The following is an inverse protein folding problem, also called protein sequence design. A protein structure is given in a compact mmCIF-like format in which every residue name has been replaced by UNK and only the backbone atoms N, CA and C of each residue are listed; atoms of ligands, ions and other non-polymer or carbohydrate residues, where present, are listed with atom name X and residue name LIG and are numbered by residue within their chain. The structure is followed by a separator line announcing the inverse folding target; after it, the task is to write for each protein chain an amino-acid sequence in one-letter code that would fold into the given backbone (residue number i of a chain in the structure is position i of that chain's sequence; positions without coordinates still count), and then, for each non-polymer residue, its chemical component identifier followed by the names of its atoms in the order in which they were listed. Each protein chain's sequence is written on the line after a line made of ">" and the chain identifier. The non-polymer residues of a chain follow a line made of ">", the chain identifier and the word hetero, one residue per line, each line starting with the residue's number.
data_IF_411246950145
#
_entry.id   IF_411246950145
#
_cell.length_a   1.000
_cell.length_b   1.000
_cell.length_c   1.000
_cell.angle_alpha   90.00
_cell.angle_beta   90.00
_cell.angle_gamma   90.00
#
_symmetry.space_group_name_H-M   'P 1'
#
loop_
_entity.id
_entity.type
_entity.pdbx_description
1 polymer ?
#
# COMPACT_ATOMS: atom_id res chain seq x y z
N UNK A 1 -7.44 0.56 9.11
CA UNK A 1 -6.65 1.32 10.41
C UNK A 1 -8.22 1.87 10.54
N UNK A 2 -8.04 2.76 11.71
CA UNK A 2 -9.27 3.83 12.29
C UNK A 2 -10.05 3.99 11.92
N UNK A 3 -9.76 4.76 10.78
CA UNK A 3 -10.67 5.11 9.73
C UNK A 3 -11.85 4.78 9.00
N UNK A 4 -10.86 3.45 8.38
CA UNK A 4 -12.13 2.37 7.70
C UNK A 4 -12.82 1.64 8.78
N UNK A 5 -12.46 1.68 9.89
CA UNK A 5 -13.14 0.83 10.97
C UNK A 5 -14.92 1.62 11.91
N UNK A 6 -14.72 3.11 11.47
CA UNK A 6 -15.08 3.91 12.15
C UNK A 6 -14.79 4.22 13.39
N UNK A 7 -13.71 3.97 14.00
CA UNK A 7 -13.24 4.34 15.33
C UNK A 7 -11.96 4.87 15.09
N UNK A 8 -12.42 6.58 14.96
CA UNK A 8 -11.55 7.28 14.29
C UNK A 8 -11.15 8.67 16.10
N UNK A 9 -10.32 8.69 16.18
CA UNK A 9 -9.97 9.71 17.69
C UNK A 9 -8.97 11.09 16.77
N UNK A 10 -8.82 12.34 17.68
CA UNK A 10 -8.25 12.99 17.82
C UNK A 10 -6.97 12.86 17.01
N UNK A 11 -5.92 12.32 17.40
CA UNK A 11 -4.20 11.37 17.50
C UNK A 11 -4.82 10.15 15.74
N UNK A 12 -5.98 10.18 15.35
CA UNK A 12 -5.89 8.81 14.89
C UNK A 12 -5.02 9.65 12.79
N UNK A 13 -4.23 8.72 12.70
CA UNK A 13 -3.54 8.62 11.23
C UNK A 13 -4.16 7.85 9.96
N UNK A 14 -4.01 8.45 9.01
CA UNK A 14 -4.50 7.26 7.54
C UNK A 14 -3.46 6.10 7.31
N UNK A 15 -4.07 5.08 7.64
CA UNK A 15 -3.42 3.69 7.11
C UNK A 15 -3.34 3.33 5.77
N UNK A 16 -2.49 3.07 5.12
CA UNK A 16 -2.49 2.98 3.64
C UNK A 16 -1.79 1.64 2.98
N UNK A 17 -2.69 1.01 2.42
CA UNK A 17 -1.87 0.05 1.79
C UNK A 17 -1.62 0.11 0.08
N UNK A 18 -0.06 0.09 -0.69
CA UNK A 18 -0.18 1.10 -1.77
C UNK A 18 0.34 -0.34 -2.44
N UNK A 19 -0.40 -0.61 -3.80
CA UNK A 19 -0.57 -1.26 -4.84
C UNK A 19 0.43 -0.90 -5.61
N UNK A 20 1.46 -1.40 -5.79
CA UNK A 20 2.74 -1.41 -6.96
C UNK A 20 3.08 -2.41 -7.71
N UNK A 21 3.08 -1.81 -9.31
CA UNK A 21 4.21 -2.56 -10.33
C UNK A 21 4.76 -3.78 -10.15
N UNK A 22 4.85 -4.63 -10.72
CA UNK A 22 5.97 -5.49 -10.14
C UNK A 22 7.28 -4.85 -10.63
N UNK A 23 8.62 -4.66 -9.95
CA UNK A 23 9.57 -4.60 -9.93
C UNK A 23 9.86 -3.05 -9.71
N UNK A 24 9.63 -2.75 -8.63
CA UNK A 24 8.95 -0.95 -9.01
C UNK A 24 8.57 -0.73 -7.03
N UNK A 25 8.48 -1.44 -6.49
CA UNK A 25 8.32 -0.98 -4.87
C UNK A 25 9.57 -0.03 -4.12
N UNK A 26 10.63 -0.30 -4.93
CA UNK A 26 11.47 0.80 -4.09
C UNK A 26 11.23 2.12 -4.63
N UNK A 27 11.16 2.04 -5.89
CA UNK A 27 10.85 3.67 -6.32
C UNK A 27 9.98 4.51 -5.93
N UNK A 28 8.62 3.18 -6.08
CA UNK A 28 7.00 3.76 -5.54
C UNK A 28 7.73 4.33 -4.00
N UNK A 29 8.16 3.69 -3.45
CA UNK A 29 7.96 4.10 -1.86
C UNK A 29 9.00 4.91 -1.80
N UNK A 30 10.34 5.32 -2.18
CA UNK A 30 10.80 6.32 -2.38
C UNK A 30 9.93 7.64 -2.43
N UNK A 31 9.38 7.60 -3.73
CA UNK A 31 8.46 8.66 -4.33
C UNK A 31 7.64 8.94 -3.39
N UNK A 32 6.42 7.64 -3.06
CA UNK A 32 5.51 8.15 -1.57
C UNK A 32 6.39 9.34 -0.61
N UNK A 33 7.71 8.44 0.15
CA UNK A 33 7.54 9.10 1.22
C UNK A 33 8.20 10.42 0.95
N UNK A 34 9.45 10.99 -0.12
CA UNK A 34 9.69 11.95 -0.79
C UNK A 34 8.92 12.88 -1.02
N UNK A 35 7.63 12.78 -1.49
CA UNK A 35 6.71 13.89 -1.91
C UNK A 35 5.57 13.94 -0.54
N UNK A 36 5.16 12.77 -0.14
CA UNK A 36 4.66 13.72 1.32
C UNK A 36 5.53 13.88 2.52
N UNK A 37 6.61 13.86 2.50
CA UNK A 37 7.94 14.31 3.20
C UNK A 37 7.68 15.98 2.90
N UNK A 38 7.69 16.31 1.57
CA UNK A 38 7.53 17.67 1.23
C UNK A 38 6.40 18.46 1.62
N UNK A 39 5.55 17.97 1.28
CA UNK A 39 4.10 18.58 2.11
C UNK A 39 4.01 18.28 3.37
N UNK A 40 4.86 17.64 3.94
CA UNK A 40 4.36 17.62 5.47
C UNK A 40 3.54 16.52 6.20
N UNK A 41 2.97 15.48 5.27
CA UNK A 41 2.02 14.98 4.97
C UNK A 41 2.41 13.43 5.35
N UNK A 42 3.46 13.39 6.07
CA UNK A 42 3.75 11.43 6.81
C UNK A 42 3.60 11.82 8.27
N UNK A 43 3.22 10.41 8.27
CA UNK A 43 3.45 10.38 10.09
C UNK A 43 4.37 9.99 9.24
N UNK A 44 5.54 10.43 10.13
CA UNK A 44 7.51 9.93 10.80
C UNK A 44 7.44 9.48 12.18
N UNK A 45 6.28 9.56 12.82
CA UNK A 45 6.50 9.21 14.26
C UNK A 45 5.27 9.31 15.04
N UNK A 46 5.05 8.44 15.90
CA UNK A 46 3.60 8.17 16.56
C UNK A 46 3.28 9.31 16.80
N UNK A 47 4.04 9.82 17.50
CA UNK A 47 3.28 11.28 18.47
C UNK A 47 3.31 12.73 17.19
N UNK A 48 3.45 12.62 16.48
CA UNK A 48 2.76 13.40 14.87
C UNK A 48 2.23 12.81 13.89
N UNK A 49 1.52 12.56 13.86
CA UNK A 49 1.00 11.01 13.23
C UNK A 49 -0.49 11.80 12.60
N UNK A 50 -1.19 12.46 13.32
CA UNK A 50 -2.74 13.03 13.24
C UNK A 50 -2.62 13.57 12.02
N UNK A 51 -3.70 13.20 11.09
CA UNK A 51 -4.23 13.75 9.93
C UNK A 51 -2.99 13.65 9.09
N UNK A 52 -2.14 12.90 9.53
CA UNK A 52 -1.13 11.91 7.93
C UNK A 52 -1.19 10.74 7.64
N UNK A 53 -0.83 10.66 6.38
CA UNK A 53 -0.59 9.08 5.88
C UNK A 53 0.87 8.40 6.55
N UNK A 54 0.25 7.31 7.01
CA UNK A 54 0.96 6.44 7.11
C UNK A 54 0.79 4.98 6.17
N UNK A 55 2.22 5.16 5.49
CA UNK A 55 2.36 3.37 4.35
C UNK A 55 2.85 2.63 5.41
N UNK A 56 1.50 1.79 5.67
CA UNK A 56 1.78 0.42 6.08
C UNK A 56 1.97 -0.72 5.24
N UNK A 57 2.05 -0.70 4.39
CA UNK A 57 2.46 -2.04 3.20
C UNK A 57 2.78 -1.48 1.68
N UNK A 58 3.74 -1.69 1.47
CA UNK A 58 3.34 -1.38 -0.39
C UNK A 58 3.45 -2.65 -1.31
N UNK A 59 2.68 -3.23 -1.57
CA UNK A 59 2.67 -4.75 -2.42
C UNK A 59 2.65 -4.62 -3.73
N UNK A 60 2.85 -6.31 -4.21
CA UNK A 60 3.48 -6.30 -5.82
C UNK A 60 1.90 -7.08 -5.98
N UNK A 61 1.46 -6.99 -6.82
CA UNK A 61 1.25 -8.53 -7.74
C UNK A 61 0.78 -9.75 -7.18
N UNK A 62 2.53 -9.96 -6.92
CA UNK A 62 3.29 -11.41 -6.97
C UNK A 62 2.61 -11.49 -5.21
N UNK A 63 2.41 -10.35 -4.26
CA UNK A 63 2.69 -10.44 -2.76
C UNK A 63 1.34 -9.82 -2.41
N UNK A 64 -0.01 -9.83 -3.89
CA UNK A 64 -1.27 -9.21 -2.86
C UNK A 64 -1.69 -10.28 -2.16
N UNK A 65 -1.53 -11.71 -1.62
CA UNK A 65 -1.80 -12.64 -1.12
C UNK A 65 -0.65 -12.47 0.15
N UNK A 66 -1.06 -11.97 1.65
CA UNK A 66 -0.94 -12.06 2.83
C UNK A 66 -0.33 -13.72 2.95
N UNK A 67 1.20 -13.36 3.05
CA UNK A 67 2.16 -14.84 4.07
C UNK A 67 1.38 -15.71 5.32
N UNK A 68 0.75 -16.80 5.82
CA UNK A 68 0.71 -16.91 6.92
C UNK A 68 1.88 -16.37 7.59
N UNK A 69 1.70 -16.92 9.10
CA UNK A 69 0.10 -17.01 10.32
C UNK A 69 -0.84 -16.19 9.85
N UNK A 70 -2.44 -16.15 9.82
CA UNK A 70 -3.07 -14.83 10.04
C UNK A 70 -3.45 -15.05 11.47
N UNK A 71 -3.27 -13.66 12.25
CA UNK A 71 -4.03 -13.41 13.45
C UNK A 71 -5.19 -12.26 12.86
N UNK A 72 -6.04 -12.48 14.43
CA UNK A 72 -7.05 -11.51 13.96
C UNK A 72 -6.76 -10.23 13.62
N UNK A 73 -5.53 -9.74 13.71
CA UNK A 73 -5.31 -8.26 13.92
C UNK A 73 -5.52 -8.23 11.86
N UNK A 74 -4.56 -9.34 11.98
CA UNK A 74 -4.69 -9.19 10.22
C UNK A 74 -6.12 -9.12 9.71
N UNK A 75 -6.88 -10.29 9.80
CA UNK A 75 -8.29 -10.23 9.49
C UNK A 75 -8.91 -8.83 9.65
N UNK A 76 -8.82 -8.54 10.78
CA UNK A 76 -9.39 -6.97 10.75
C UNK A 76 -8.89 -6.00 10.00
N UNK A 77 -7.69 -5.77 9.74
CA UNK A 77 -7.03 -4.84 8.82
C UNK A 77 -7.24 -5.18 7.65
N UNK A 78 -7.59 -6.53 7.02
CA UNK A 78 -7.87 -6.59 5.52
C UNK A 78 -9.54 -6.90 5.37
N UNK A 79 -10.50 -6.78 6.38
CA UNK A 79 -11.28 -6.95 6.10
C UNK A 79 -11.88 -5.39 6.58
N UNK A 80 -11.36 -4.64 6.51
CA UNK A 80 -11.89 -3.16 6.70
C UNK A 80 -11.21 -2.21 5.50
N UNK A 81 -10.35 -3.23 4.89
CA UNK A 81 -10.06 -2.30 3.59
C UNK A 81 -10.93 -1.52 2.50
N UNK A 82 -10.34 -0.58 2.46
CA UNK A 82 -11.76 0.12 1.14
C UNK A 82 -10.47 1.04 0.26
N UNK A 83 -10.95 0.81 -1.13
CA UNK A 83 -10.32 0.93 -2.01
C UNK A 83 -10.46 2.54 -1.86
N UNK A 84 -9.15 3.24 -2.09
CA UNK A 84 -8.80 4.49 -2.74
C UNK A 84 -8.99 5.60 -3.86
N UNK A 85 -8.04 4.86 -4.34
CA UNK A 85 -7.53 4.53 -5.78
C UNK A 85 -6.98 3.54 -6.51
N UNK A 86 -7.35 3.02 -7.57
CA UNK A 86 -6.58 2.04 -8.69
C UNK A 86 -8.10 1.84 -9.94
N UNK A 87 -7.57 0.62 -10.93
CA UNK A 87 -8.13 0.07 -11.54
C UNK A 87 -9.32 -0.84 -10.86
N UNK A 88 -10.28 -0.95 -11.20
CA UNK A 88 -11.36 -2.25 -10.42
C UNK A 88 -10.45 -3.53 -10.21
N UNK A 89 -10.36 -4.02 -11.86
CA UNK A 89 -9.54 -5.08 -11.95
C UNK A 89 -8.53 -5.20 -10.95
N UNK A 90 -7.58 -4.33 -10.82
CA UNK A 90 -6.34 -4.42 -9.75
C UNK A 90 -6.93 -5.01 -8.36
N UNK A 91 -8.08 -3.67 -8.07
CA UNK A 91 -8.60 -3.85 -6.31
C UNK A 91 -9.37 -5.33 -6.24
N UNK A 92 -10.11 -6.12 -7.43
CA UNK A 92 -10.77 -6.94 -7.57
C UNK A 92 -9.96 -8.13 -7.08
N UNK A 93 -8.57 -8.07 -8.10
CA UNK A 93 -7.68 -9.23 -7.67
C UNK A 93 -7.16 -9.22 -6.53
N UNK A 94 -6.88 -8.16 -6.09
CA UNK A 94 -6.35 -8.23 -4.00
C UNK A 94 -7.19 -8.78 -3.47
N UNK A 95 -8.31 -7.73 -3.70
CA UNK A 95 -9.83 -8.81 -2.52
C UNK A 95 -9.78 -10.22 -3.02
N UNK A 96 -9.81 -11.03 -4.29
CA UNK A 96 -10.27 -12.47 -4.47
C UNK A 96 -8.99 -13.08 -3.97
N UNK A 97 -8.11 -12.91 -4.16
CA UNK A 97 -6.56 -13.33 -3.66
C UNK A 97 -6.44 -13.46 -1.81
N UNK A 98 -7.18 -12.77 -1.29
CA UNK A 98 -7.48 -12.79 0.20
C UNK A 98 -8.39 -12.96 0.74
N UNK A 99 -9.44 -13.29 0.07
CA UNK A 99 -10.56 -13.51 0.13
C UNK A 99 -10.83 -14.65 1.63
N UNK A 100 -10.29 -15.72 0.81
CA UNK A 100 -10.56 -17.07 1.40
C UNK A 100 -10.23 -17.29 3.01
N UNK A 101 -8.86 -16.74 3.66
CA UNK A 101 -8.45 -16.29 4.59
C UNK A 101 -9.08 -14.89 5.66
N UNK A 102 -9.68 -14.12 4.80
CA UNK A 102 -10.19 -12.91 5.48
C UNK A 102 -11.66 -13.09 5.92
N UNK A 103 -12.55 -13.74 4.96
CA UNK A 103 -13.32 -14.29 5.32
C UNK A 103 -13.95 -15.56 4.49
N UNK A 104 -13.88 -16.42 4.93
CA UNK A 104 -13.94 -18.02 5.29
C UNK A 104 -15.33 -18.53 4.78
N UNK A 105 -15.75 -17.85 5.13
CA UNK A 105 -17.15 -18.52 5.31
C UNK A 105 -18.37 -17.42 4.19
N UNK A 106 -17.75 -16.94 3.75
CA UNK A 106 -18.37 -15.47 3.04
C UNK A 106 -17.93 -15.76 1.14
N UNK A 107 -19.55 -15.85 0.60
CA UNK A 107 -19.51 -15.84 -0.44
C UNK A 107 -18.63 -14.55 -1.35
N UNK A 108 -17.94 -14.59 -2.61
CA UNK A 108 -17.25 -13.41 -3.28
C UNK A 108 -17.90 -12.01 -3.65
N UNK A 109 -18.73 -11.89 -2.66
CA UNK A 109 -19.07 -10.35 -2.51
C UNK A 109 -18.42 -9.39 -1.89
N UNK A 110 -17.19 -9.47 -1.02
CA UNK A 110 -16.63 -9.18 -0.35
C UNK A 110 -16.03 -7.78 -1.31
N UNK A 111 -15.06 -8.53 -1.84
CA UNK A 111 -14.46 -6.66 -2.57
C UNK A 111 -15.40 -6.48 -3.39
N UNK A 112 -16.61 -6.36 -4.26
CA UNK A 112 -17.73 -5.80 -4.58
C UNK A 112 -18.79 -5.01 -3.77
N UNK A 113 -18.54 -5.82 -2.24
CA UNK A 113 -19.60 -4.56 -1.50
C UNK A 113 -18.98 -3.37 -1.26
N UNK A 114 -17.23 -3.97 -0.86
CA UNK A 114 -16.50 -2.90 -0.66
C UNK A 114 -16.41 -1.51 -1.84
N UNK A 115 -15.93 -1.87 -2.93
CA UNK A 115 -16.15 -0.95 -4.06
C UNK A 115 -17.13 -0.55 -4.43
N UNK A 116 -18.50 -0.86 -4.05
CA UNK A 116 -19.74 -0.26 -4.43
C UNK A 116 -19.82 0.26 -3.26
N UNK A 117 -19.41 0.49 -2.04
CA UNK A 117 -19.13 1.97 -1.06
C UNK A 117 -18.49 2.81 -1.59
N UNK A 118 -17.64 3.13 -2.50
CA UNK A 118 -17.14 3.68 -2.80
C UNK A 118 -17.02 4.16 -4.27
N UNK A 119 -17.57 3.55 -4.82
CA UNK A 119 -17.62 4.32 -6.30
C UNK A 119 -18.64 5.11 -6.87
N UNK A 120 -19.73 5.12 -5.96
CA UNK A 120 -21.03 6.35 -6.28
C UNK A 120 -20.04 7.57 -6.28
N UNK A 121 -18.61 7.55 -5.76
CA UNK A 121 -17.81 8.98 -5.82
C UNK A 121 -17.37 9.41 -7.11
N UNK A 122 -18.09 10.45 -7.84
CA UNK A 122 -17.40 11.43 -9.16
C UNK A 122 -15.96 11.24 -9.65
N UNK A 123 -15.49 11.51 -7.86
CA UNK A 123 -13.46 11.26 -7.69
C UNK A 123 -13.06 9.99 -8.43
N UNK A 124 -13.60 8.88 -8.18
CA UNK A 124 -13.65 7.68 -8.23
C UNK A 124 -13.57 7.30 -9.69
N UNK A 125 -14.70 8.02 -10.78
CA UNK A 125 -14.86 7.50 -11.98
C UNK A 125 -13.82 8.40 -12.94
N UNK A 126 -13.17 7.16 -13.49
CA UNK A 126 -11.41 6.68 -13.90
C UNK A 126 -11.78 7.74 -14.87
N UNK A 127 -10.45 8.95 -14.32
CA UNK A 127 -10.04 10.08 -15.54
C UNK A 127 -9.01 9.29 -16.62
N UNK A 128 -9.68 9.23 -18.01
CA UNK A 128 -8.75 8.96 -18.99
C UNK A 128 -7.25 8.71 -18.62
N UNK A 129 -6.44 8.08 -18.48
CA UNK A 129 -5.30 8.02 -18.37
C UNK A 129 -4.37 9.45 -19.28
N UNK A 130 -4.50 10.31 -18.91
CA UNK A 130 -3.22 11.25 -20.30
C UNK A 130 -2.32 11.06 -20.56
N UNK A 131 -2.05 11.57 -21.31
CA UNK A 131 -0.74 11.60 -22.10
C UNK A 131 0.94 11.54 -21.07
N UNK A 132 0.11 12.40 -19.70
CA UNK A 132 1.36 12.26 -18.93
C UNK A 132 1.59 11.23 -18.31
N UNK A 133 0.18 10.33 -17.85
CA UNK A 133 0.61 9.40 -17.17
C UNK A 133 1.68 7.95 -17.80
N UNK A 134 0.85 8.19 -19.40
CA UNK A 134 2.03 6.98 -20.67
C UNK A 134 3.33 7.80 -20.72
N UNK A 135 3.26 8.96 -20.51
CA UNK A 135 4.53 9.28 -21.11
C UNK A 135 5.63 9.02 -19.21
N UNK A 136 5.00 9.06 -18.17
CA UNK A 136 6.07 8.44 -17.18
C UNK A 136 5.89 7.55 -17.07
N UNK A 137 5.11 6.58 -17.33
CA UNK A 137 4.88 5.25 -17.52
C UNK A 137 6.06 4.68 -18.38
N UNK A 138 6.16 5.11 -19.42
CA UNK A 138 7.79 4.84 -20.21
C UNK A 138 8.96 5.12 -20.11
N UNK A 139 8.94 6.43 -19.47
CA UNK A 139 10.08 7.22 -18.85
C UNK A 139 10.45 6.27 -17.27
N UNK A 140 9.86 5.39 -16.86
CA UNK A 140 10.07 4.97 -14.93
C UNK A 140 9.73 3.27 -15.98
N UNK A 141 9.32 2.75 -17.07
CA UNK A 141 8.74 1.12 -16.96
C UNK A 141 10.22 1.06 -17.83
N UNK A 142 11.25 1.47 -18.55
CA UNK A 142 12.28 1.24 -19.09
C UNK A 142 13.56 0.63 -18.42
N UNK A 143 14.54 0.52 -19.08
CA UNK A 143 16.03 0.21 -18.33
C UNK A 143 16.37 1.51 -17.11
N UNK A 144 16.38 2.21 -17.27
CA UNK A 144 16.59 3.47 -16.12
C UNK A 144 15.86 3.52 -15.31
N UNK A 145 14.33 3.10 -15.11
CA UNK A 145 13.47 2.58 -14.18
C UNK A 145 14.29 1.24 -13.26
N UNK A 146 14.07 0.31 -14.04
CA UNK A 146 15.06 -0.76 -14.08
C UNK A 146 16.45 0.04 -12.85
N UNK A 147 17.45 0.29 -13.47
CA UNK A 147 18.94 1.26 -12.64
C UNK A 147 18.44 1.70 -11.04
N UNK A 148 17.13 2.73 -11.47
CA UNK A 148 16.85 3.35 -10.43
C UNK A 148 16.12 2.23 -9.31
N UNK A 149 15.16 1.65 -9.83
CA UNK A 149 14.88 0.66 -8.89
C UNK A 149 16.36 0.00 -8.13
N UNK A 150 17.42 -0.51 -8.85
CA UNK A 150 18.29 -1.45 -8.19
C UNK A 150 19.26 -0.79 -7.42
N UNK A 151 19.28 0.93 -7.58
CA UNK A 151 19.75 1.38 -6.73
C UNK A 151 19.40 1.63 -5.23
N UNK A 152 17.58 2.40 -5.56
CA UNK A 152 17.21 2.56 -4.40
C UNK A 152 16.85 1.26 -3.49
N UNK A 153 16.95 -0.11 -4.44
CA UNK A 153 17.05 -0.99 -3.03
C UNK A 153 17.89 -1.14 -2.57
N UNK A 154 18.78 -1.23 -3.28
CA UNK A 154 20.53 -1.48 -2.15
C UNK A 154 20.45 -0.37 -1.35
N UNK A 155 19.94 1.28 -0.82
CA UNK A 155 20.09 1.65 0.09
C UNK A 155 18.99 1.87 0.95
N UNK A 156 17.61 0.91 0.28
CA UNK A 156 16.67 1.00 1.47
C UNK A 156 17.04 -0.69 2.23
N UNK A 157 17.33 -1.79 1.54
CA UNK A 157 17.81 -2.77 2.51
C UNK A 157 18.64 -2.10 2.76
N UNK A 158 19.94 -1.85 2.88
CA UNK A 158 20.82 -1.49 3.97
C UNK A 158 20.37 -1.02 5.11
N UNK A 159 19.56 -0.24 5.07
CA UNK A 159 18.72 0.48 6.03
C UNK A 159 17.69 -0.24 7.27
N UNK A 160 17.08 -1.44 6.31
CA UNK A 160 16.21 -1.81 6.57
C UNK A 160 16.66 -3.35 7.36
N UNK A 161 18.28 -4.09 7.05
CA UNK A 161 18.76 -4.21 7.89
C UNK A 161 19.85 -4.14 8.95
N UNK A 162 19.86 -2.76 8.84
CA UNK A 162 20.82 -1.86 9.93
C UNK A 162 19.58 -1.98 11.23
N UNK A 163 18.05 -1.23 10.59
CA UNK A 163 16.98 -1.57 11.48
C UNK A 163 16.92 -2.92 12.36
N UNK A 164 16.74 -3.98 11.68
CA UNK A 164 16.36 -5.36 12.30
C UNK A 164 17.87 -5.86 13.11
N UNK A 165 18.89 -5.56 12.37
CA UNK A 165 20.07 -6.11 13.63
C UNK A 165 20.15 -5.19 14.84
N UNK A 166 19.32 -3.75 14.51
CA UNK A 166 19.61 -3.01 16.38
C UNK A 166 18.30 -3.71 17.13
N UNK A 167 17.42 -4.28 16.10
CA UNK A 167 15.83 -4.71 17.11
C UNK A 167 16.12 -6.60 17.68
N UNK A 168 16.97 -7.33 17.16
CA UNK A 168 17.15 -8.51 17.42
C UNK A 168 18.80 -9.39 18.11
N UNK A 169 19.51 -8.36 17.66
CA UNK A 169 20.91 -8.60 18.35
C UNK A 169 21.32 -9.71 16.93
N UNK A 170 20.66 -9.85 15.87
CA UNK A 170 20.59 -10.51 14.67
C UNK A 170 22.12 -9.83 13.91
N UNK A 171 22.98 -10.86 13.80
CA UNK A 171 24.24 -10.84 12.72
C UNK A 171 24.07 -11.55 11.44
N UNK A 172 23.43 -10.80 10.44
CA UNK A 172 23.39 -11.37 8.74
C UNK A 172 24.46 -11.87 8.83
N UNK A 173 24.65 -13.37 8.32
CA UNK A 173 25.59 -14.33 8.05
C UNK A 173 25.99 -14.16 6.24
#
# INVERSE_FOLDING_TARGET
>A
GSLATGNVNEDSDFDVIVGVRQGRIFSARAFCFLSFEIFGWWARHPKNSKDKLCFNHFVTPKAYRLSPPYNEYWVNLYKSLVPVYGGSEVIQKFYDVNANWVLPNHNFSWGTEQMNKYTDDPRYQNKKNGLVKRSREWVFGGKLGDWLENILKSVQMRKIEKSLGKQSGYKPR
#
